data_IF_600290633956
#
_entry.id   IF_600290633956
#
_cell.length_a   1.000
_cell.length_b   1.000
_cell.length_c   1.000
_cell.angle_alpha   90.00
_cell.angle_beta   90.00
_cell.angle_gamma   90.00
#
_symmetry.space_group_name_H-M   'P 1'
#
loop_
_entity.id
_entity.type
_entity.pdbx_description
1 polymer ?
#
# COMPACT_ATOMS: atom_id res chain seq x y z
N UNK A 1 24.47 43.13 -51.19
CA UNK A 1 23.62 43.74 -50.67
C UNK A 1 23.90 43.67 -48.99
N UNK A 2 23.52 45.22 -48.75
CA UNK A 2 24.13 45.39 -47.38
C UNK A 2 22.98 45.42 -46.52
N UNK A 3 23.45 43.94 -46.11
CA UNK A 3 22.10 44.21 -44.79
C UNK A 3 22.25 45.41 -43.88
N UNK A 4 20.65 45.90 -44.01
CA UNK A 4 20.64 46.98 -42.75
C UNK A 4 20.85 46.77 -41.71
N UNK A 5 21.57 47.99 -40.67
CA UNK A 5 21.96 47.82 -39.66
C UNK A 5 20.66 47.52 -38.90
N UNK A 6 19.30 47.30 -39.11
CA UNK A 6 18.80 47.41 -38.43
C UNK A 6 18.37 45.68 -38.17
N UNK A 7 18.59 44.91 -39.45
CA UNK A 7 18.42 43.60 -39.68
C UNK A 7 19.14 42.88 -38.43
N UNK A 8 20.72 43.27 -38.72
CA UNK A 8 21.62 42.63 -37.15
C UNK A 8 21.02 43.22 -35.93
N UNK A 9 19.96 43.94 -35.34
CA UNK A 9 19.63 44.05 -34.12
C UNK A 9 18.70 43.08 -33.44
N UNK A 10 18.30 42.51 -34.77
CA UNK A 10 16.76 41.44 -34.27
C UNK A 10 17.13 40.14 -34.11
N UNK A 11 18.35 39.19 -35.08
CA UNK A 11 18.57 38.36 -34.75
C UNK A 11 18.78 38.16 -33.62
N UNK A 12 19.23 38.68 -32.58
CA UNK A 12 19.49 38.43 -30.90
C UNK A 12 18.29 37.95 -30.41
N UNK A 13 17.08 38.77 -30.70
CA UNK A 13 15.99 38.48 -30.01
C UNK A 13 15.50 37.68 -30.21
N UNK A 14 15.75 37.69 -31.86
CA UNK A 14 14.74 36.00 -32.04
C UNK A 14 15.11 34.57 -31.69
N UNK A 15 16.42 34.67 -31.30
CA UNK A 15 17.60 33.65 -30.71
C UNK A 15 16.31 33.75 -29.08
N UNK A 16 16.92 34.76 -28.58
CA UNK A 16 16.09 34.27 -27.11
C UNK A 16 14.56 34.07 -27.09
N UNK A 17 13.63 34.73 -28.05
CA UNK A 17 12.67 34.10 -28.23
C UNK A 17 12.32 32.52 -28.16
N UNK A 18 13.44 31.81 -28.71
CA UNK A 18 13.09 30.71 -29.00
C UNK A 18 13.64 29.70 -27.91
N UNK A 19 14.17 30.32 -26.89
CA UNK A 19 14.59 29.75 -25.31
C UNK A 19 13.27 29.33 -24.79
N UNK A 20 13.71 28.81 -23.77
CA UNK A 20 12.65 28.15 -22.78
C UNK A 20 12.55 29.32 -22.07
N UNK A 21 11.09 29.41 -21.33
CA UNK A 21 10.49 30.27 -20.42
C UNK A 21 11.84 30.31 -19.20
N UNK A 22 12.24 29.32 -18.77
CA UNK A 22 13.40 29.54 -18.06
C UNK A 22 14.56 30.69 -18.11
N UNK A 23 14.92 30.12 -19.18
CA UNK A 23 16.41 30.60 -19.35
C UNK A 23 15.84 31.98 -20.48
N UNK A 24 14.60 32.34 -21.11
CA UNK A 24 14.13 33.88 -21.04
C UNK A 24 14.52 34.27 -19.89
N UNK A 25 13.69 34.20 -18.84
CA UNK A 25 13.73 34.76 -17.42
C UNK A 25 14.79 35.17 -17.10
N UNK A 26 15.77 34.33 -17.20
CA UNK A 26 16.92 33.98 -16.44
C UNK A 26 17.98 35.18 -17.01
N UNK A 27 17.63 34.88 -18.54
CA UNK A 27 18.06 36.33 -19.45
C UNK A 27 17.68 37.70 -18.94
N UNK A 28 16.42 37.93 -18.40
CA UNK A 28 15.89 39.23 -18.52
C UNK A 28 16.32 39.64 -16.94
N UNK A 29 16.46 39.03 -16.02
CA UNK A 29 16.84 39.66 -14.91
C UNK A 29 18.56 39.09 -14.91
N UNK A 30 19.35 38.65 -15.80
CA UNK A 30 20.85 38.75 -15.87
C UNK A 30 21.57 40.03 -16.52
N UNK A 31 20.31 40.41 -17.63
CA UNK A 31 20.79 41.59 -18.49
C UNK A 31 20.13 42.81 -17.89
N UNK A 32 19.36 43.20 -16.65
CA UNK A 32 18.62 43.85 -16.07
C UNK A 32 18.68 44.23 -14.92
N UNK A 33 18.86 45.53 -14.35
CA UNK A 33 19.47 45.85 -12.55
C UNK A 33 18.13 44.74 -12.15
N UNK A 34 17.32 44.72 -12.36
CA UNK A 34 15.80 43.89 -11.64
C UNK A 34 16.52 42.57 -11.65
N UNK A 35 17.76 41.78 -11.53
CA UNK A 35 18.45 40.98 -11.29
C UNK A 35 18.53 40.78 -9.81
N UNK A 36 18.85 42.34 -9.13
CA UNK A 36 19.49 42.50 -8.36
C UNK A 36 18.21 42.89 -6.95
N UNK A 37 17.32 42.56 -7.32
CA UNK A 37 16.41 43.06 -6.62
C UNK A 37 15.55 41.79 -5.91
N UNK A 38 15.18 41.43 -4.97
CA UNK A 38 14.29 40.25 -4.48
C UNK A 38 13.25 40.10 -4.96
N UNK A 39 12.34 40.77 -4.73
CA UNK A 39 10.98 41.27 -5.18
C UNK A 39 10.81 41.02 -6.52
N UNK A 40 11.23 41.54 -7.46
CA UNK A 40 11.12 41.30 -8.56
C UNK A 40 11.62 40.23 -9.59
N UNK A 41 12.78 39.59 -8.98
CA UNK A 41 13.28 38.27 -8.86
C UNK A 41 11.85 37.11 -8.51
N UNK A 42 11.47 37.14 -7.47
CA UNK A 42 10.32 36.64 -6.82
C UNK A 42 8.78 36.78 -7.57
N UNK A 43 9.05 37.63 -8.54
CA UNK A 43 7.57 38.27 -9.03
C UNK A 43 7.93 37.18 -10.99
N UNK A 44 9.53 37.58 -11.13
CA UNK A 44 9.54 37.06 -12.36
C UNK A 44 9.47 35.33 -12.20
N UNK A 45 9.89 34.84 -10.99
CA UNK A 45 10.09 33.34 -11.20
C UNK A 45 8.38 33.08 -11.28
N UNK A 46 7.35 33.64 -9.95
CA UNK A 46 5.65 33.34 -10.40
C UNK A 46 5.32 33.38 -11.53
N UNK A 47 5.85 34.48 -12.27
CA UNK A 47 5.26 34.68 -14.07
C UNK A 47 5.65 33.31 -14.51
N UNK A 48 6.74 33.17 -14.52
CA UNK A 48 8.10 32.06 -14.95
C UNK A 48 6.95 30.67 -15.09
N UNK A 49 6.49 30.42 -13.63
CA UNK A 49 5.95 29.44 -13.39
C UNK A 49 4.18 29.07 -13.86
N UNK A 50 4.05 30.58 -13.92
CA UNK A 50 2.51 30.84 -14.28
C UNK A 50 2.43 30.49 -15.89
N UNK A 51 3.67 30.66 -16.41
CA UNK A 51 3.24 30.74 -18.25
C UNK A 51 3.31 28.74 -18.37
N UNK A 52 4.62 28.46 -17.68
CA UNK A 52 4.78 26.65 -17.28
C UNK A 52 3.37 25.99 -17.56
N UNK A 53 2.17 26.67 -16.35
CA UNK A 53 0.86 26.17 -16.10
C UNK A 53 0.47 26.28 -17.41
N UNK A 54 0.24 27.44 -18.34
CA UNK A 54 -0.52 28.01 -19.10
C UNK A 54 -0.27 27.37 -20.14
N UNK A 55 1.10 27.27 -20.72
CA UNK A 55 1.67 26.84 -21.75
C UNK A 55 1.11 24.85 -21.89
N UNK A 56 0.58 24.47 -22.88
CA UNK A 56 0.41 23.15 -23.61
C UNK A 56 1.42 21.97 -23.28
N UNK A 57 2.93 22.76 -23.35
CA UNK A 57 4.48 22.40 -23.90
C UNK A 57 4.93 22.04 -22.09
N UNK A 58 4.41 22.97 -21.23
CA UNK A 58 4.74 22.83 -19.90
C UNK A 58 6.43 23.18 -19.53
N UNK A 59 7.28 22.76 -19.37
CA UNK A 59 8.49 23.18 -18.73
C UNK A 59 8.99 23.34 -20.05
N UNK A 60 9.22 23.47 -21.14
CA UNK A 60 9.73 23.15 -22.39
C UNK A 60 8.93 24.05 -23.19
N UNK A 61 8.04 24.77 -22.53
CA UNK A 61 7.66 26.07 -23.24
C UNK A 61 8.31 27.02 -23.30
N UNK A 62 7.95 27.81 -24.86
CA UNK A 62 9.00 29.24 -25.50
C UNK A 62 8.32 29.97 -25.60
N UNK A 63 6.57 30.25 -26.00
CA UNK A 63 5.98 31.02 -25.87
C UNK A 63 4.22 30.75 -25.66
N UNK A 64 3.42 31.88 -25.43
CA UNK A 64 1.89 31.89 -25.06
C UNK A 64 0.88 32.30 -26.38
N UNK A 65 0.22 31.67 -26.49
CA UNK A 65 -0.95 32.56 -26.73
C UNK A 65 -1.69 33.68 -26.40
N UNK A 66 -2.02 34.63 -27.51
CA UNK A 66 -2.67 35.79 -26.48
C UNK A 66 -3.64 35.65 -25.43
N UNK A 67 -4.37 35.24 -25.79
CA UNK A 67 -5.58 34.67 -24.39
C UNK A 67 -4.33 34.48 -23.20
N UNK A 68 -3.75 33.23 -23.10
CA UNK A 68 -2.78 32.98 -21.89
C UNK A 68 -2.38 34.25 -21.43
N UNK A 69 -1.55 34.99 -22.57
CA UNK A 69 0.14 36.10 -22.29
C UNK A 69 -1.13 37.18 -21.11
N UNK A 70 -3.02 37.23 -21.76
CA UNK A 70 -3.49 38.57 -21.37
C UNK A 70 -3.70 38.09 -20.09
N UNK A 71 -4.47 36.19 -19.71
CA UNK A 71 -4.36 36.07 -18.38
C UNK A 71 -3.22 36.19 -17.36
N UNK A 72 -2.34 35.65 -18.02
CA UNK A 72 -0.72 36.47 -16.96
C UNK A 72 -0.68 37.42 -16.51
N UNK A 73 -1.12 38.49 -17.48
CA UNK A 73 -1.07 40.21 -17.09
C UNK A 73 -2.11 40.65 -16.32
N UNK A 74 -3.53 40.13 -16.28
CA UNK A 74 -3.83 40.21 -14.79
C UNK A 74 -3.37 39.68 -14.06
N UNK A 75 -3.23 38.11 -13.82
CA UNK A 75 -2.71 37.53 -12.51
C UNK A 75 -1.14 38.31 -11.79
N UNK A 76 -0.59 39.30 -12.57
CA UNK A 76 0.83 40.39 -12.44
C UNK A 76 0.42 41.61 -11.56
N UNK A 77 -1.14 41.90 -11.39
CA UNK A 77 -1.92 43.03 -11.15
C UNK A 77 -1.48 44.33 -11.55
N UNK A 78 -1.17 44.25 -12.74
CA UNK A 78 -0.11 46.07 -13.17
C UNK A 78 -1.32 46.42 -14.43
N UNK A 79 -1.24 47.16 -13.93
CA UNK A 79 -2.69 48.24 -14.83
C UNK A 79 -2.08 48.77 -16.36
N UNK A 80 -1.74 47.45 -17.06
CA UNK A 80 -1.68 46.97 -18.68
C UNK A 80 -2.67 46.71 -19.06
N UNK A 81 -3.08 47.24 -20.01
CA UNK A 81 -4.38 46.84 -20.94
C UNK A 81 -3.82 45.53 -22.14
N UNK A 82 -4.91 44.53 -22.74
CA UNK A 82 -4.06 44.23 -24.06
C UNK A 82 -4.19 44.49 -25.10
N UNK A 83 -5.02 45.46 -25.10
CA UNK A 83 -4.42 47.26 -26.12
C UNK A 83 -3.37 47.67 -26.25
N UNK A 84 -2.71 47.97 -24.93
CA UNK A 84 -1.19 48.33 -25.10
C UNK A 84 -0.57 47.45 -25.12
N UNK A 85 -0.64 46.54 -24.60
CA UNK A 85 0.16 44.83 -25.05
C UNK A 85 0.43 44.50 -26.47
N UNK A 86 -1.02 44.85 -27.53
CA UNK A 86 -0.90 44.64 -28.66
C UNK A 86 0.25 45.61 -29.41
N UNK A 87 -0.44 47.15 -29.21
CA UNK A 87 0.39 48.40 -29.35
C UNK A 87 1.54 48.17 -29.48
N UNK A 88 2.23 47.27 -28.02
CA UNK A 88 3.92 47.48 -28.01
C UNK A 88 4.37 46.33 -28.78
N UNK A 89 3.59 44.98 -28.73
CA UNK A 89 3.83 44.23 -29.94
C UNK A 89 4.23 44.37 -31.45
N UNK A 90 3.09 45.49 -32.14
CA UNK A 90 3.41 45.80 -33.05
C UNK A 90 4.43 46.63 -33.62
N UNK A 91 4.94 47.15 -32.59
CA UNK A 91 6.21 48.32 -32.39
C UNK A 91 7.21 47.17 -32.34
N UNK A 92 7.28 46.78 -31.78
CA UNK A 92 8.35 45.90 -31.45
C UNK A 92 8.74 44.59 -32.65
N UNK A 93 7.85 44.21 -33.50
CA UNK A 93 7.93 43.56 -34.46
C UNK A 93 8.13 44.33 -35.73
N UNK A 94 8.10 45.77 -36.09
CA UNK A 94 8.49 46.42 -37.07
C UNK A 94 7.40 46.10 -37.75
N UNK A 95 5.68 46.07 -37.39
CA UNK A 95 4.67 46.20 -37.95
C UNK A 95 4.01 44.97 -38.58
N UNK A 96 4.62 44.06 -38.05
CA UNK A 96 4.07 42.12 -38.47
C UNK A 96 3.28 42.22 -37.70
N UNK A 97 1.75 42.32 -38.27
CA UNK A 97 0.55 41.62 -37.79
C UNK A 97 0.61 40.14 -37.17
N UNK A 98 1.43 39.30 -37.48
CA UNK A 98 1.48 37.61 -37.41
C UNK A 98 1.91 37.12 -36.56
N UNK A 99 1.93 37.66 -35.44
CA UNK A 99 2.66 36.84 -34.17
C UNK A 99 1.72 36.34 -33.16
N UNK A 100 0.73 35.39 -33.31
CA UNK A 100 -0.23 35.06 -32.05
C UNK A 100 0.36 34.87 -31.17
N UNK A 101 1.59 34.62 -30.94
CA UNK A 101 2.41 34.16 -29.80
C UNK A 101 3.03 35.43 -28.96
N UNK A 102 3.27 34.97 -28.20
CA UNK A 102 4.16 35.97 -27.18
C UNK A 102 5.04 35.37 -25.86
N UNK A 103 6.46 35.69 -26.64
CA UNK A 103 7.59 35.08 -25.43
C UNK A 103 7.45 35.59 -24.27
N UNK A 104 7.68 34.50 -23.05
CA UNK A 104 7.93 35.55 -21.84
C UNK A 104 9.12 36.14 -22.05
N UNK A 105 9.93 36.54 -23.20
CA UNK A 105 10.61 37.53 -22.60
C UNK A 105 10.33 39.05 -23.26
N UNK A 106 8.98 39.43 -24.06
CA UNK A 106 8.44 40.23 -24.55
C UNK A 106 7.56 41.04 -23.52
N UNK A 107 6.98 39.80 -22.80
CA UNK A 107 6.27 40.24 -21.65
C UNK A 107 6.66 40.92 -20.22
N UNK A 108 7.91 40.40 -20.18
CA UNK A 108 8.68 41.00 -19.56
C UNK A 108 9.05 42.54 -19.41
N UNK A 109 9.56 42.41 -20.91
CA UNK A 109 10.11 44.06 -21.31
C UNK A 109 8.65 44.95 -21.03
N UNK A 110 7.78 44.37 -21.82
CA UNK A 110 6.51 45.33 -21.44
C UNK A 110 6.52 45.20 -19.93
N UNK A 111 6.47 44.54 -19.28
CA UNK A 111 5.85 44.87 -18.07
C UNK A 111 7.05 45.82 -17.00
N UNK A 112 8.02 45.44 -17.31
CA UNK A 112 8.81 45.86 -16.54
C UNK A 112 9.46 47.53 -17.11
N UNK A 113 9.03 47.73 -18.39
CA UNK A 113 9.22 48.96 -19.31
C UNK A 113 10.80 48.97 -19.80
N UNK A 114 11.26 47.99 -20.22
CA UNK A 114 12.79 48.00 -20.17
C UNK A 114 12.39 48.15 -21.70
N UNK A 115 13.87 48.73 -22.11
CA UNK A 115 14.27 49.31 -23.57
C UNK A 115 14.91 47.78 -23.63
N UNK A 116 14.58 47.07 -25.30
CA UNK A 116 14.66 45.92 -25.78
C UNK A 116 16.32 46.09 -26.27
N UNK A 117 16.38 46.98 -26.55
CA UNK A 117 17.61 47.12 -27.27
C UNK A 117 19.03 47.48 -26.51
N UNK A 118 19.06 48.03 -25.59
CA UNK A 118 19.47 47.86 -24.21
C UNK A 118 19.56 46.52 -23.85
N UNK A 119 18.53 46.03 -22.92
CA UNK A 119 18.60 44.42 -22.94
C UNK A 119 19.64 43.61 -23.81
N UNK A 120 19.77 43.31 -24.95
CA UNK A 120 20.66 42.82 -25.86
C UNK A 120 21.93 42.95 -26.46
N UNK A 121 22.15 44.36 -25.81
CA UNK A 121 23.17 44.94 -25.67
C UNK A 121 23.98 44.82 -24.12
N UNK A 122 23.57 44.45 -23.30
CA UNK A 122 24.16 44.02 -22.28
C UNK A 122 24.84 42.73 -22.19
N UNK A 123 26.81 42.36 -21.69
CA UNK A 123 26.80 41.53 -22.15
C UNK A 123 26.05 40.34 -21.18
N UNK A 124 25.53 39.59 -22.27
CA UNK A 124 24.74 38.36 -21.89
C UNK A 124 26.28 37.51 -21.43
N UNK A 125 26.81 36.68 -20.29
CA UNK A 125 27.92 36.43 -19.77
C UNK A 125 28.02 35.77 -18.32
N UNK A 126 26.83 34.52 -18.14
CA UNK A 126 27.45 33.94 -17.07
C UNK A 126 28.79 33.11 -17.67
N UNK A 127 29.68 32.27 -16.95
CA UNK A 127 29.96 31.61 -17.30
C UNK A 127 30.09 29.88 -18.04
N UNK A 128 29.65 30.04 -19.23
CA UNK A 128 29.55 28.62 -19.81
C UNK A 128 29.38 27.17 -18.68
N UNK A 129 30.55 27.51 -18.45
CA UNK A 129 31.09 26.62 -17.62
C UNK A 129 30.93 26.09 -16.22
N UNK A 130 30.62 27.16 -15.76
CA UNK A 130 29.68 27.51 -14.39
C UNK A 130 27.78 27.24 -14.48
N UNK A 131 27.52 27.97 -15.27
CA UNK A 131 26.19 27.23 -15.53
C UNK A 131 25.83 25.62 -16.05
N UNK A 132 26.97 24.91 -16.52
CA UNK A 132 26.91 23.71 -16.94
C UNK A 132 27.41 23.25 -15.41
N UNK A 133 28.27 23.37 -14.63
CA UNK A 133 27.83 23.09 -12.98
C UNK A 133 27.22 22.75 -12.67
N UNK A 134 26.30 24.15 -12.55
CA UNK A 134 25.00 24.41 -11.48
C UNK A 134 23.47 23.50 -12.16
N UNK A 135 23.99 23.37 -13.90
CA UNK A 135 22.50 22.98 -13.77
C UNK A 135 23.00 21.38 -13.55
N UNK A 136 24.16 20.06 -13.79
CA UNK A 136 24.61 19.24 -13.55
C UNK A 136 24.51 18.76 -12.26
N UNK A 137 24.75 19.83 -11.11
CA UNK A 137 24.48 19.89 -9.60
C UNK A 137 22.87 19.73 -9.71
N UNK A 138 22.14 20.42 -9.81
CA UNK A 138 20.70 20.75 -9.74
C UNK A 138 19.99 19.61 -10.33
N UNK A 139 20.79 18.83 -11.56
CA UNK A 139 19.98 17.38 -12.14
C UNK A 139 20.41 16.11 -11.12
N UNK A 140 21.41 16.56 -10.33
CA UNK A 140 22.06 15.43 -9.52
C UNK A 140 20.87 15.63 -8.25
N UNK A 141 20.69 16.72 -8.24
CA UNK A 141 19.50 17.11 -7.12
C UNK A 141 17.95 16.73 -7.07
N UNK A 142 17.39 17.16 -8.21
CA UNK A 142 16.10 16.36 -9.08
C UNK A 142 16.19 14.88 -9.01
N UNK A 143 17.02 14.80 -9.16
CA UNK A 143 17.29 13.00 -9.47
C UNK A 143 17.42 11.84 -8.32
N UNK A 144 18.45 12.57 -7.60
CA UNK A 144 18.48 11.77 -6.24
C UNK A 144 17.48 12.16 -5.29
N UNK A 145 16.67 13.23 -5.39
CA UNK A 145 15.29 13.83 -4.29
C UNK A 145 14.24 12.67 -5.02
N UNK A 146 13.89 12.51 -6.24
CA UNK A 146 12.67 12.35 -6.90
C UNK A 146 12.75 10.40 -6.53
N UNK A 147 13.80 10.42 -6.74
CA UNK A 147 14.43 8.68 -6.19
C UNK A 147 14.08 8.69 -4.81
N UNK A 148 13.95 9.08 -3.77
CA UNK A 148 14.62 9.38 -2.48
C UNK A 148 12.88 9.72 -2.15
N UNK A 149 12.29 10.56 -2.56
CA UNK A 149 10.67 10.32 -2.86
C UNK A 149 9.61 9.12 -3.16
N UNK A 150 10.23 8.61 -4.24
CA UNK A 150 9.79 7.39 -4.79
C UNK A 150 9.61 6.21 -3.65
N UNK A 151 11.03 6.44 -3.42
CA UNK A 151 11.26 4.51 -2.18
C UNK A 151 10.69 5.47 -0.95
N UNK A 152 10.28 6.27 -0.46
CA UNK A 152 9.99 6.83 0.86
C UNK A 152 8.14 6.50 0.44
N UNK A 153 7.72 6.42 -0.85
CA UNK A 153 6.26 6.11 -1.08
C UNK A 153 5.53 4.88 -1.60
N UNK A 154 7.22 4.04 -2.10
CA UNK A 154 7.17 2.80 -2.03
C UNK A 154 6.95 2.30 -0.51
N UNK A 155 7.82 2.39 0.33
CA UNK A 155 7.88 2.14 1.89
C UNK A 155 6.45 2.32 2.53
N UNK A 156 5.54 3.35 2.32
CA UNK A 156 4.31 3.36 2.85
C UNK A 156 3.77 2.18 2.22
N UNK A 157 3.34 2.42 1.14
CA UNK A 157 2.69 1.55 0.30
C UNK A 157 2.94 -0.18 0.71
N UNK A 158 4.02 -0.87 0.78
CA UNK A 158 4.48 -1.77 1.18
C UNK A 158 4.19 -2.05 2.93
N UNK A 159 4.08 -0.91 3.69
CA UNK A 159 3.78 -1.40 4.97
C UNK A 159 2.40 -0.84 5.12
N UNK A 160 1.08 -0.48 4.79
CA UNK A 160 0.12 -0.71 4.52
C UNK A 160 -0.63 -1.95 3.91
N UNK A 161 0.11 -2.28 2.63
CA UNK A 161 0.12 -3.87 2.71
C UNK A 161 0.33 -5.05 3.36
N UNK A 162 1.46 -5.10 4.01
CA UNK A 162 1.77 -5.61 5.52
C UNK A 162 0.94 -5.73 6.39
N UNK A 163 0.42 -4.42 6.58
CA UNK A 163 -0.56 -4.33 7.87
C UNK A 163 -2.13 -4.60 7.42
N UNK A 164 -2.67 -4.70 6.12
CA UNK A 164 -3.71 -5.26 5.30
C UNK A 164 -3.23 -6.92 5.48
N UNK A 165 -2.21 -7.46 5.27
CA UNK A 165 -2.28 -8.45 5.15
C UNK A 165 -2.10 -9.58 6.49
N UNK A 166 -1.36 -9.29 7.86
CA UNK A 166 -1.58 -9.22 8.95
C UNK A 166 -3.04 -9.46 9.30
N UNK A 167 -3.92 -8.21 9.07
CA UNK A 167 -4.97 -8.36 9.56
C UNK A 167 -6.41 -9.77 8.74
N UNK A 168 -5.99 -10.02 7.76
CA UNK A 168 -6.42 -11.36 6.75
C UNK A 168 -6.02 -12.25 7.63
N UNK A 169 -4.91 -12.45 7.89
CA UNK A 169 -4.21 -13.91 8.70
C UNK A 169 -4.57 -13.70 10.22
N UNK A 170 -4.81 -12.85 10.71
CA UNK A 170 -5.91 -12.73 11.87
C UNK A 170 -7.17 -12.89 11.95
N UNK A 171 -7.85 -12.38 10.83
CA UNK A 171 -8.76 -13.03 10.75
C UNK A 171 -9.30 -14.81 9.99
N UNK A 172 -8.37 -14.81 9.58
CA UNK A 172 -8.27 -15.99 8.87
C UNK A 172 -7.87 -17.49 10.45
N UNK A 173 -7.02 -16.42 11.04
CA UNK A 173 -6.82 -17.90 12.39
C UNK A 173 -8.13 -17.61 13.21
N UNK A 174 -8.78 -16.32 13.23
CA UNK A 174 -10.00 -16.50 14.37
C UNK A 174 -11.33 -17.46 13.42
N UNK A 175 -11.42 -17.61 12.13
CA UNK A 175 -12.37 -18.52 11.64
C UNK A 175 -11.70 -19.77 11.78
N UNK A 176 -10.08 -20.29 11.81
CA UNK A 176 -9.67 -21.47 12.26
C UNK A 176 -10.40 -22.01 13.63
N UNK A 177 -9.96 -20.79 14.95
CA UNK A 177 -10.20 -21.27 16.17
C UNK A 177 -11.46 -21.94 16.44
N UNK A 178 -12.51 -20.86 15.76
CA UNK A 178 -13.78 -21.21 15.56
C UNK A 178 -14.03 -22.89 15.08
N UNK A 179 -13.73 -23.15 14.46
CA UNK A 179 -13.75 -24.87 13.58
C UNK A 179 -12.95 -25.31 14.42
N UNK A 180 -12.02 -24.78 15.12
CA UNK A 180 -11.33 -26.25 15.86
C UNK A 180 -12.29 -26.30 16.75
N UNK A 181 -12.58 -25.61 17.66
CA UNK A 181 -13.82 -25.73 19.03
C UNK A 181 -14.78 -26.49 18.58
N UNK A 182 -15.50 -25.78 17.28
CA UNK A 182 -16.68 -26.93 17.12
C UNK A 182 -15.94 -28.31 16.53
N UNK A 183 -14.94 -28.74 16.15
CA UNK A 183 -14.65 -30.34 15.33
C UNK A 183 -14.48 -30.84 16.85
N UNK A 184 -13.97 -30.19 18.06
CA UNK A 184 -13.91 -31.02 19.43
C UNK A 184 -15.19 -30.75 20.07
N UNK A 185 -16.14 -30.12 19.96
CA UNK A 185 -17.16 -30.29 20.87
C UNK A 185 -18.27 -31.43 19.43
N UNK A 186 -17.88 -31.67 18.52
CA UNK A 186 -18.16 -33.10 17.59
C UNK A 186 -17.72 -33.95 18.35
N UNK A 187 -16.14 -33.85 18.38
CA UNK A 187 -15.15 -35.31 18.81
C UNK A 187 -16.34 -35.80 20.44
N UNK A 188 -16.34 -34.47 20.97
CA UNK A 188 -16.74 -35.08 22.54
C UNK A 188 -18.35 -35.94 22.36
N UNK A 189 -19.06 -35.20 21.52
CA UNK A 189 -20.04 -35.89 21.41
C UNK A 189 -20.22 -37.00 20.77
N UNK A 190 -19.66 -37.40 19.77
CA UNK A 190 -18.92 -38.58 19.47
C UNK A 190 -18.89 -39.65 20.92
N UNK A 191 -17.47 -39.54 21.43
CA UNK A 191 -17.05 -40.36 22.14
C UNK A 191 -18.23 -41.06 23.69
N UNK A 192 -19.54 -40.03 24.26
CA UNK A 192 -20.64 -40.01 24.67
C UNK A 192 -21.52 -40.66 24.15
N UNK A 193 -21.92 -40.94 22.67
CA UNK A 193 -22.36 -41.87 21.97
C UNK A 193 -21.62 -43.15 21.98
N UNK A 194 -20.80 -43.02 21.70
CA UNK A 194 -19.88 -44.58 21.93
C UNK A 194 -20.15 -45.59 22.97
N UNK A 195 -19.76 -44.53 23.95
CA UNK A 195 -19.92 -45.21 25.64
C UNK A 195 -21.54 -45.30 25.63
N UNK A 196 -22.19 -44.71 25.37
CA UNK A 196 -23.76 -45.51 25.31
C UNK A 196 -23.96 -46.68 24.53
N UNK A 197 -23.48 -46.53 23.20
CA UNK A 197 -23.11 -47.44 22.66
C UNK A 197 -22.84 -49.23 22.73
N UNK A 198 -21.83 -48.86 23.61
CA UNK A 198 -20.85 -49.86 24.65
C UNK A 198 -21.95 -50.44 25.63
N UNK A 199 -22.34 -49.00 26.41
CA UNK A 199 -23.46 -49.82 27.60
C UNK A 199 -24.60 -50.32 27.28
N UNK A 200 -24.92 -50.56 26.05
CA UNK A 200 -26.43 -51.08 25.56
C UNK A 200 -25.75 -52.09 24.88
N UNK A 201 -24.60 -52.33 24.10
CA UNK A 201 -24.39 -53.72 23.85
C UNK A 201 -24.03 -54.76 25.42
N UNK A 202 -23.60 -54.47 26.14
CA UNK A 202 -22.95 -54.60 27.36
C UNK A 202 -24.65 -55.72 27.99
N UNK A 203 -25.45 -54.37 27.81
CA UNK A 203 -27.11 -55.00 28.42
C UNK A 203 -27.80 -56.19 27.83
N UNK A 204 -27.01 -55.96 25.94
CA UNK A 204 -27.85 -56.96 25.14
C UNK A 204 -27.07 -58.34 25.64
N UNK A 205 -25.76 -58.29 25.70
CA UNK A 205 -24.99 -59.57 25.73
C UNK A 205 -25.77 -60.37 27.43
N UNK A 206 -25.57 -59.38 28.40
CA UNK A 206 -26.27 -59.97 29.69
C UNK A 206 -27.67 -60.81 29.67
N UNK A 207 -28.05 -59.59 28.73
CA UNK A 207 -29.86 -60.38 28.47
C UNK A 207 -29.84 -61.96 27.77
N UNK A 208 -29.03 -61.90 27.02
CA UNK A 208 -28.76 -62.86 26.00
C UNK A 208 -28.38 -64.02 26.94
N UNK A 209 -27.48 -63.99 27.74
CA UNK A 209 -26.52 -64.91 28.99
C UNK A 209 -27.82 -65.39 29.71
N UNK A 210 -28.24 -64.38 30.23
CA UNK A 210 -29.73 -64.91 31.22
C UNK A 210 -30.61 -66.08 30.82
N UNK A 211 -30.85 -65.55 29.21
CA UNK A 211 -31.56 -66.15 28.76
C UNK A 211 -31.44 -67.94 28.35
N UNK A 212 -29.72 -67.79 27.78
CA UNK A 212 -28.84 -69.12 27.53
C UNK A 212 -28.77 -69.81 28.51
N UNK A 213 -28.76 -69.10 30.14
CA UNK A 213 -28.27 -70.26 31.31
C UNK A 213 -29.61 -70.92 31.85
N UNK A 214 -30.75 -70.18 31.77
CA UNK A 214 -31.85 -70.81 31.83
C UNK A 214 -32.72 -71.62 30.88
N UNK A 215 -32.23 -71.34 29.31
CA UNK A 215 -32.28 -72.65 28.70
C UNK A 215 -31.56 -73.68 28.25
N UNK A 216 -29.98 -73.24 29.29
CA UNK A 216 -29.56 -74.54 29.05
C UNK A 216 -29.69 -75.50 30.60
N UNK A 217 -29.89 -74.81 31.68
CA UNK A 217 -30.64 -75.13 32.86
C UNK A 217 -31.89 -75.94 32.75
N UNK A 218 -32.71 -75.97 31.89
CA UNK A 218 -34.20 -76.36 31.74
C UNK A 218 -33.91 -77.54 30.76
N UNK A 219 -32.78 -77.67 29.81
CA UNK A 219 -32.65 -78.58 28.67
C UNK A 219 -31.49 -79.63 29.86
N UNK A 220 -31.21 -79.46 30.92
CA UNK A 220 -29.77 -80.18 31.27
C UNK A 220 -31.06 -80.48 31.98
N UNK A 221 -32.06 -80.35 32.77
CA UNK A 221 -33.16 -80.84 33.59
C UNK A 221 -34.13 -81.75 32.83
N UNK A 222 -34.18 -81.76 31.67
CA UNK A 222 -34.82 -82.46 30.04
C UNK A 222 -34.18 -84.04 30.40
N UNK A 223 -32.58 -83.86 30.14
CA UNK A 223 -31.98 -84.70 29.54
C UNK A 223 -31.31 -85.99 30.72
N UNK A 224 -31.75 -85.58 32.07
CA UNK A 224 -31.26 -85.86 33.16
C UNK A 224 -32.36 -87.67 33.24
N UNK A 225 -31.82 -88.47 33.21
CA UNK A 225 -32.39 -89.72 33.12
C UNK A 225 -32.93 -89.86 34.76
N UNK A 226 -32.52 -89.51 35.16
CA UNK A 226 -32.38 -89.78 37.28
C UNK A 226 -34.01 -88.94 37.50
N UNK A 227 -34.27 -88.03 37.02
CA UNK A 227 -35.27 -86.79 37.70
C UNK A 227 -36.70 -87.86 37.39
N UNK A 228 -37.56 -87.94 37.88
CA UNK A 228 -39.38 -88.48 38.14
C UNK A 228 -39.57 -87.86 36.46
N UNK A 229 -40.40 -88.38 35.89
CA UNK A 229 -41.61 -88.38 34.92
C UNK A 229 -42.06 -86.62 34.88
N UNK A 230 -42.71 -86.62 35.84
CA UNK A 230 -43.41 -85.39 36.35
C UNK A 230 -42.52 -84.07 36.49
N UNK A 231 -40.91 -83.94 36.71
CA UNK A 231 -40.02 -83.52 36.66
C UNK A 231 -39.76 -82.86 35.24
N UNK A 232 -39.28 -83.78 34.32
CA UNK A 232 -38.68 -83.52 33.44
C UNK A 232 -40.27 -82.80 32.07
N UNK A 233 -41.52 -83.25 32.53
CA UNK A 233 -42.52 -82.67 31.86
C UNK A 233 -43.14 -81.68 31.79
N UNK A 234 -42.45 -81.07 33.46
CA UNK A 234 -42.57 -79.65 33.93
C UNK A 234 -41.29 -78.93 33.38
N UNK A 235 -40.09 -79.41 33.81
CA UNK A 235 -39.30 -78.56 32.74
C UNK A 235 -39.42 -78.91 30.88
N UNK A 236 -40.39 -79.71 30.28
CA UNK A 236 -41.08 -79.15 29.06
C UNK A 236 -41.59 -78.16 28.96
N UNK A 237 -42.57 -78.32 29.99
CA UNK A 237 -43.42 -77.35 30.16
C UNK A 237 -42.78 -75.44 30.27
N UNK A 238 -41.81 -75.52 31.16
CA UNK A 238 -41.40 -74.56 31.25
C UNK A 238 -40.23 -73.82 30.50
N UNK A 239 -39.63 -74.84 29.32
CA UNK A 239 -39.00 -74.10 28.19
C UNK A 239 -39.88 -74.00 27.36
N UNK A 240 -41.30 -74.93 27.13
CA UNK A 240 -42.14 -74.26 25.99
C UNK A 240 -42.71 -73.01 26.46
N UNK A 241 -43.12 -72.58 27.53
CA UNK A 241 -43.56 -71.27 28.31
C UNK A 241 -41.89 -70.42 27.76
N UNK A 242 -40.70 -70.68 28.05
CA UNK A 242 -39.79 -69.60 27.93
C UNK A 242 -39.53 -69.35 26.45
N UNK A 243 -39.94 -70.19 25.60
CA UNK A 243 -40.41 -70.14 24.19
C UNK A 243 -40.80 -69.13 23.41
N UNK A 244 -42.89 -69.04 24.48
CA UNK A 244 -43.56 -68.45 24.08
C UNK A 244 -43.44 -66.89 25.03
N UNK A 245 -42.90 -67.00 26.34
CA UNK A 245 -42.91 -65.67 26.85
C UNK A 245 -42.25 -64.99 25.99
N UNK A 246 -42.86 -63.42 25.83
CA UNK A 246 -42.50 -62.34 25.54
C UNK A 246 -41.04 -62.08 25.45
N UNK A 247 -40.00 -61.72 24.61
CA UNK A 247 -38.66 -61.23 24.38
C UNK A 247 -38.59 -59.52 24.84
N UNK A 248 -39.64 -59.39 25.65
CA UNK A 248 -39.50 -57.64 25.83
C UNK A 248 -38.88 -56.98 25.92
N UNK A 249 -37.44 -57.73 27.03
CA UNK A 249 -36.50 -56.76 27.59
C UNK A 249 -35.12 -56.57 26.62
N UNK A 250 -35.04 -57.70 25.51
CA UNK A 250 -34.83 -57.87 24.77
C UNK A 250 -34.71 -57.32 23.08
N UNK A 251 -35.70 -57.30 22.79
CA UNK A 251 -36.66 -56.56 21.94
C UNK A 251 -36.54 -55.04 22.14
N UNK A 252 -36.93 -54.72 23.93
CA UNK A 252 -36.46 -52.98 23.92
C UNK A 252 -34.98 -52.71 23.55
N UNK A 253 -34.03 -53.47 24.49
CA UNK A 253 -32.31 -53.22 24.57
C UNK A 253 -31.95 -53.36 22.83
N UNK A 254 -32.35 -54.48 22.22
CA UNK A 254 -32.69 -54.21 20.37
C UNK A 254 -32.81 -52.75 19.41
N UNK A 255 -33.67 -52.33 20.30
CA UNK A 255 -34.77 -51.10 19.55
C UNK A 255 -33.48 -49.43 20.17
N UNK A 256 -32.90 -49.60 21.07
CA UNK A 256 -32.54 -48.87 22.24
C UNK A 256 -31.13 -49.56 21.25
N UNK A 257 -30.69 -50.19 21.14
CA UNK A 257 -29.43 -50.50 19.75
C UNK A 257 -29.41 -49.70 18.90
N UNK A 258 -30.79 -49.90 17.85
CA UNK A 258 -30.94 -49.31 16.57
C UNK A 258 -30.66 -47.79 16.75
N UNK A 259 -31.70 -47.46 18.03
CA UNK A 259 -31.49 -45.66 17.77
C UNK A 259 -30.49 -45.15 18.16
N UNK A 260 -29.52 -46.26 18.79
CA UNK A 260 -28.27 -45.60 19.13
C UNK A 260 -27.14 -45.68 18.22
N UNK A 261 -27.00 -46.70 17.17
CA UNK A 261 -26.48 -46.52 15.79
C UNK A 261 -26.87 -45.40 15.44
N UNK A 262 -28.16 -45.31 14.97
CA UNK A 262 -28.18 -43.92 14.52
C UNK A 262 -27.87 -42.60 15.02
N UNK A 263 -27.88 -42.70 16.09
CA UNK A 263 -27.41 -41.46 17.01
C UNK A 263 -25.58 -41.72 16.28
N UNK A 264 -25.25 -42.73 16.47
CA UNK A 264 -24.09 -43.14 16.35
C UNK A 264 -23.25 -42.22 15.01
N UNK A 265 -23.80 -42.35 14.05
CA UNK A 265 -23.68 -42.38 12.23
C UNK A 265 -24.13 -40.81 12.45
N UNK A 266 -25.16 -40.42 13.10
CA UNK A 266 -24.89 -39.08 12.80
C UNK A 266 -23.99 -38.29 13.78
N UNK A 267 -23.39 -38.48 14.52
CA UNK A 267 -22.39 -38.14 15.50
C UNK A 267 -20.77 -38.12 14.62
N UNK A 268 -20.66 -39.63 14.21
CA UNK A 268 -20.01 -39.43 13.37
C UNK A 268 -19.79 -38.73 11.62
N UNK A 269 -20.25 -38.80 11.32
CA UNK A 269 -20.66 -37.65 10.28
C UNK A 269 -20.59 -36.15 10.86
N UNK A 270 -21.00 -36.15 11.56
CA UNK A 270 -20.73 -34.28 11.98
C UNK A 270 -19.40 -34.12 12.63
N UNK A 271 -18.92 -35.43 13.28
CA UNK A 271 -17.54 -34.87 13.87
C UNK A 271 -16.46 -35.12 12.35
N UNK A 272 -16.49 -35.88 11.48
CA UNK A 272 -15.81 -35.44 10.35
C UNK A 272 -15.89 -34.72 9.18
N UNK A 273 -17.46 -34.01 9.44
CA UNK A 273 -17.58 -33.05 8.51
C UNK A 273 -16.53 -31.65 9.05
N UNK A 274 -16.73 -31.41 10.66
CA UNK A 274 -16.33 -30.89 11.54
C UNK A 274 -14.62 -30.62 11.48
N UNK A 275 -14.13 -31.82 10.97
CA UNK A 275 -12.74 -32.44 11.11
C UNK A 275 -11.77 -31.34 9.87
N UNK A 276 -13.01 -32.06 8.83
CA UNK A 276 -12.56 -31.89 7.64
C UNK A 276 -12.51 -29.96 7.16
N UNK A 277 -13.75 -29.80 7.93
CA UNK A 277 -13.86 -27.77 8.03
C UNK A 277 -12.63 -27.25 8.85
N UNK A 278 -12.25 -28.08 9.75
CA UNK A 278 -10.94 -27.07 10.73
C UNK A 278 -10.08 -27.77 10.09
N UNK A 279 -9.73 -28.41 9.26
CA UNK A 279 -8.43 -29.00 8.39
C UNK A 279 -8.04 -28.09 7.50
N UNK A 280 -9.23 -27.67 6.47
CA UNK A 280 -9.26 -26.54 5.74
C UNK A 280 -9.09 -25.12 6.25
N UNK A 281 -10.01 -24.73 7.25
CA UNK A 281 -9.66 -23.34 7.73
C UNK A 281 -7.83 -23.33 8.56
N UNK A 282 -7.26 -24.49 8.66
CA UNK A 282 -6.08 -24.19 9.84
C UNK A 282 -4.88 -24.27 8.13
N UNK A 283 -5.39 -24.86 7.19
CA UNK A 283 -4.40 -24.53 5.96
C UNK A 283 -4.18 -23.31 5.14
N UNK A 284 -5.72 -22.38 5.52
CA UNK A 284 -6.26 -21.25 4.82
C UNK A 284 -5.46 -20.18 5.90
N UNK A 285 -5.32 -20.38 7.30
CA UNK A 285 -4.28 -19.84 8.45
C UNK A 285 -3.20 -19.57 8.08
N UNK A 286 -2.39 -21.05 7.87
CA UNK A 286 -0.78 -21.46 7.55
C UNK A 286 -0.77 -20.21 6.42
N UNK A 287 -1.17 -20.26 5.05
CA UNK A 287 -1.09 -19.57 4.10
C UNK A 287 -1.17 -17.89 4.24
N UNK A 288 -2.21 -17.98 4.87
CA UNK A 288 -2.50 -16.59 5.23
C UNK A 288 -1.37 -15.85 6.02
N UNK A 289 -0.58 -16.56 6.96
CA UNK A 289 0.39 -16.09 7.84
C UNK A 289 1.74 -16.10 7.10
N UNK A 290 2.01 -16.76 6.47
CA UNK A 290 2.82 -17.13 5.39
C UNK A 290 3.01 -15.89 4.55
N UNK A 291 1.88 -15.35 4.16
CA UNK A 291 1.38 -14.42 3.18
C UNK A 291 2.00 -13.29 3.81
N UNK A 292 1.72 -12.79 5.11
CA UNK A 292 1.47 -11.72 6.03
C UNK A 292 3.51 -11.44 6.56
N UNK A 293 3.71 -12.62 6.48
CA UNK A 293 5.37 -13.14 6.84
C UNK A 293 6.10 -12.16 5.83
N UNK A 294 5.74 -12.48 4.63
CA UNK A 294 6.34 -12.16 3.51
C UNK A 294 6.22 -10.68 3.09
N UNK A 295 4.97 -10.09 3.41
CA UNK A 295 4.86 -9.08 3.32
C UNK A 295 5.39 -7.48 4.27
N UNK A 296 5.38 -8.04 5.40
CA UNK A 296 6.28 -7.52 6.84
C UNK A 296 7.94 -7.70 6.16
N UNK A 297 8.77 -8.60 5.74
CA UNK A 297 10.00 -8.81 5.03
C UNK A 297 10.05 -8.02 4.06
N UNK A 298 9.11 -7.71 3.40
CA UNK A 298 9.20 -6.37 1.99
C UNK A 298 8.61 -4.82 2.71
N UNK A 299 8.05 -4.89 3.53
CA UNK A 299 8.20 -3.69 3.93
C UNK A 299 9.47 -3.61 4.55
N UNK A 300 9.98 -4.10 5.58
CA UNK A 300 11.29 -4.33 5.97
C UNK A 300 12.20 -3.69 5.32
N UNK A 301 11.85 -4.15 4.21
CA UNK A 301 13.40 -4.03 3.17
C UNK A 301 12.94 -2.67 2.22
N UNK A 302 11.99 -2.85 2.11
CA UNK A 302 11.82 -1.07 1.11
C UNK A 302 11.77 -0.22 2.27
N UNK A 303 11.55 0.09 4.06
CA UNK A 303 12.43 0.91 4.77
C UNK A 303 13.39 0.92 4.62
N UNK A 304 14.32 0.02 4.48
CA UNK A 304 15.69 0.21 4.69
C UNK A 304 16.25 0.79 3.63
N UNK A 305 16.03 0.50 2.25
CA UNK A 305 16.06 1.44 1.07
C UNK A 305 15.70 2.76 1.01
N UNK A 306 14.22 3.64 1.55
CA UNK A 306 13.97 4.18 1.79
C UNK A 306 15.39 5.34 2.79
N UNK A 307 15.28 4.58 3.94
CA UNK A 307 16.16 5.12 4.88
C UNK A 307 17.29 5.76 4.17
N UNK A 308 18.12 4.46 3.65
CA UNK A 308 19.40 5.16 2.98
C UNK A 308 19.28 5.45 1.62
N UNK A 309 18.26 5.93 1.00
CA UNK A 309 17.81 7.15 0.16
C UNK A 309 18.18 8.46 0.57
N UNK A 310 17.53 8.52 1.96
CA UNK A 310 17.56 9.97 2.47
C UNK A 310 18.79 10.78 3.01
N UNK A 311 20.06 9.79 3.30
CA UNK A 311 21.24 10.96 3.89
C UNK A 311 21.85 11.27 1.71
N UNK A 312 21.75 10.31 1.30
CA UNK A 312 22.03 10.41 -0.44
C UNK A 312 21.53 12.06 -1.02
N UNK A 313 20.25 12.20 -0.81
CA UNK A 313 19.56 13.04 -1.50
C UNK A 313 19.82 14.42 -0.21
N UNK A 314 19.95 14.32 0.85
CA UNK A 314 20.48 15.43 1.81
C UNK A 314 22.39 15.55 1.46
N UNK A 315 23.30 15.01 0.85
CA UNK A 315 24.38 15.15 0.31
C UNK A 315 24.55 15.67 -0.89
N UNK A 316 23.36 15.16 -2.05
CA UNK A 316 23.11 15.98 -2.79
C UNK A 316 22.43 17.69 -2.94
N UNK A 317 21.69 17.73 -1.59
CA UNK A 317 21.30 19.02 -1.45
C UNK A 317 22.89 19.79 -0.61
N UNK A 318 23.22 19.09 -0.09
CA UNK A 318 24.63 20.05 0.21
C UNK A 318 25.58 20.15 -1.18
N UNK A 319 26.22 19.36 -1.73
CA UNK A 319 27.20 19.81 -3.05
C UNK A 319 25.98 20.82 -3.61
N UNK A 320 25.10 20.83 -3.66
CA UNK A 320 23.98 22.16 -4.95
C UNK A 320 24.33 23.25 -4.15
N UNK A 321 24.32 23.51 -2.36
CA UNK A 321 24.39 24.30 -1.89
C UNK A 321 25.84 25.16 -1.78
N UNK A 322 26.90 24.11 -2.01
CA UNK A 322 28.37 24.40 -2.15
C UNK A 322 28.56 24.77 -3.66
N UNK A 323 28.10 24.62 -4.73
CA UNK A 323 27.81 24.88 -5.87
C UNK A 323 27.44 26.21 -5.81
N UNK A 324 26.46 26.85 -5.22
CA UNK A 324 25.24 28.25 -5.59
C UNK A 324 26.60 28.69 -4.72
N UNK A 325 27.22 28.74 -3.04
CA UNK A 325 28.29 29.72 -2.94
C UNK A 325 29.09 29.71 -4.12
N UNK A 326 29.99 28.53 -4.45
CA UNK A 326 30.79 29.34 -5.59
C UNK A 326 30.21 30.20 -6.87
N UNK A 327 28.84 30.14 -7.37
CA UNK A 327 28.61 30.63 -8.04
C UNK A 327 28.42 32.40 -7.91
N UNK A 328 27.98 32.49 -6.18
CA UNK A 328 27.97 33.97 -5.81
C UNK A 328 29.46 34.24 -5.80
N UNK A 329 30.41 34.03 -5.68
CA UNK A 329 32.00 34.39 -5.28
C UNK A 329 32.01 35.15 -6.79
N UNK A 330 31.91 34.13 -7.95
CA UNK A 330 32.08 34.66 -9.41
C UNK A 330 31.31 35.42 -9.50
N UNK A 331 31.99 36.71 -9.47
CA UNK A 331 31.76 37.96 -10.61
C UNK A 331 31.49 37.22 -11.64
N UNK A 332 31.39 36.25 -12.28
CA UNK A 332 30.99 36.33 -13.80
C UNK A 332 29.52 36.10 -13.91
N UNK A 333 29.24 35.33 -12.72
CA UNK A 333 27.52 34.65 -12.68
C UNK A 333 26.63 35.79 -12.68
N UNK A 334 25.46 35.76 -13.64
CA UNK A 334 24.65 36.97 -13.78
C UNK A 334 23.80 36.48 -12.37
N UNK A 335 23.30 37.45 -11.68
CA UNK A 335 22.25 37.97 -10.60
C UNK A 335 20.23 36.91 -10.62
N UNK A 336 20.26 37.18 -11.66
CA UNK A 336 18.98 36.04 -12.02
C UNK A 336 19.38 34.48 -12.31
N UNK A 337 20.53 34.10 -12.68
CA UNK A 337 20.95 32.47 -12.89
C UNK A 337 21.85 32.48 -11.09
N UNK A 338 22.28 33.03 -10.26
CA UNK A 338 22.64 32.24 -8.90
C UNK A 338 20.91 32.98 -8.23
N UNK A 339 19.94 33.51 -8.56
CA UNK A 339 18.20 33.17 -8.22
C UNK A 339 17.67 32.38 -8.11
N UNK A 340 17.47 31.48 -9.45
CA UNK A 340 17.05 30.66 -9.93
C UNK A 340 18.01 29.47 -9.54
N UNK A 341 18.93 29.30 -9.56
CA UNK A 341 19.76 28.09 -8.99
C UNK A 341 19.23 27.84 -7.07
N UNK A 342 19.20 29.21 -6.34
CA UNK A 342 18.76 29.34 -5.08
C UNK A 342 17.27 28.81 -4.79
N UNK A 343 16.61 29.34 -5.88
CA UNK A 343 15.26 28.74 -6.02
C UNK A 343 14.54 27.45 -5.85
N UNK A 344 15.12 26.65 -6.97
CA UNK A 344 15.00 25.42 -7.29
C UNK A 344 15.88 24.78 -6.37
N UNK A 345 16.84 24.95 -5.38
CA UNK A 345 17.52 24.20 -3.99
C UNK A 345 16.45 24.74 -3.17
N UNK A 346 15.86 25.94 -2.82
CA UNK A 346 14.63 26.06 -1.59
C UNK A 346 13.55 24.64 -1.85
N UNK A 347 12.83 25.23 -3.59
CA UNK A 347 11.60 23.96 -3.66
C UNK A 347 11.95 22.82 -3.67
N UNK A 348 13.07 22.24 -3.90
CA UNK A 348 13.82 20.90 -3.49
C UNK A 348 13.85 20.59 -1.90
N UNK A 349 14.47 21.47 -1.21
CA UNK A 349 14.34 21.35 0.13
C UNK A 349 12.76 21.00 0.87
N UNK A 350 12.02 21.95 0.48
CA UNK A 350 10.58 21.72 0.64
C UNK A 350 9.73 20.69 0.12
N UNK A 351 10.38 19.44 -0.71
CA UNK A 351 10.17 18.44 -0.67
C UNK A 351 10.16 17.40 -0.35
N UNK A 352 11.93 17.40 0.35
CA UNK A 352 12.35 16.60 1.20
C UNK A 352 12.07 15.75 2.16
N UNK A 353 12.08 14.26 2.01
CA UNK A 353 11.05 13.54 2.93
C UNK A 353 11.82 13.85 4.12
N UNK A 354 11.44 14.29 5.13
CA UNK A 354 11.57 14.94 6.57
C UNK A 354 11.79 13.08 7.54
N UNK A 355 13.34 13.17 7.93
CA UNK A 355 12.98 11.61 8.88
C UNK A 355 12.17 11.40 9.40
N UNK A 356 11.50 10.82 9.40
CA UNK A 356 10.20 10.35 10.78
C UNK A 356 11.56 9.81 11.52
N UNK A 357 12.07 10.36 11.95
CA UNK A 357 12.90 9.44 13.52
C UNK A 357 11.58 8.81 14.73
N UNK A 358 11.01 8.03 14.41
CA UNK A 358 10.44 7.17 15.03
C UNK A 358 10.75 5.55 14.34
N UNK A 359 11.33 4.60 15.56
CA UNK A 359 11.44 3.52 15.94
C UNK A 359 10.38 3.28 16.77
N UNK A 360 9.18 3.69 16.42
CA UNK A 360 7.69 3.66 17.79
C UNK A 360 6.88 2.47 16.83
N UNK A 361 7.23 1.91 15.72
CA UNK A 361 6.04 1.51 14.83
C UNK A 361 6.00 -0.03 15.25
N UNK A 362 6.74 -0.51 16.22
CA UNK A 362 5.87 -1.45 16.81
C UNK A 362 4.53 -1.17 17.48
N UNK A 363 3.64 -1.66 16.12
CA UNK A 363 2.12 -1.32 16.41
C UNK A 363 1.60 -1.73 17.80
N UNK A 364 0.89 -1.73 18.39
CA UNK A 364 0.35 -2.07 19.20
C UNK A 364 -0.24 -3.27 19.08
N UNK A 365 -0.60 -3.82 17.45
CA UNK A 365 -1.20 -4.82 17.22
C UNK A 365 0.43 -5.98 17.03
N UNK A 366 1.24 -5.73 17.37
CA UNK A 366 2.09 -7.05 17.11
C UNK A 366 2.42 -7.37 18.61
N UNK A 367 2.06 -6.01 19.56
CA UNK A 367 2.22 -6.48 21.23
C UNK A 367 1.13 -7.15 21.22
N UNK A 368 -0.55 -7.06 20.34
CA UNK A 368 -1.43 -8.06 20.90
C UNK A 368 -1.47 -9.01 20.46
N UNK A 369 -0.51 -9.34 19.11
CA UNK A 369 -0.55 -10.74 18.92
C UNK A 369 0.41 -11.41 19.72
N UNK A 370 1.38 -10.75 20.40
CA UNK A 370 2.49 -11.87 20.97
C UNK A 370 1.57 -12.10 22.45
N UNK A 371 0.72 -11.13 23.33
CA UNK A 371 -0.05 -11.42 24.76
C UNK A 371 -1.37 -12.40 23.99
N UNK A 372 -1.85 -12.39 22.74
CA UNK A 372 -2.22 -13.40 22.32
C UNK A 372 -2.19 -14.56 22.36
N UNK A 373 -0.66 -15.07 21.53
CA UNK A 373 0.30 -16.29 21.84
C UNK A 373 0.60 -16.53 22.76
N UNK A 374 1.01 -15.35 23.92
CA UNK A 374 1.22 -16.09 25.37
C UNK A 374 0.08 -16.43 25.67
N UNK A 375 -1.07 -16.04 26.11
CA UNK A 375 -2.71 -16.44 26.35
C UNK A 375 -2.50 -17.80 25.75
N UNK A 376 -2.76 -18.14 24.60
CA UNK A 376 -2.88 -19.33 24.18
C UNK A 376 -1.88 -20.45 24.41
N UNK A 377 -0.79 -19.80 24.78
CA UNK A 377 0.00 -20.80 25.30
C UNK A 377 0.00 -21.50 26.41
N UNK A 378 -0.49 -20.77 27.42
CA UNK A 378 -1.60 -20.79 28.55
C UNK A 378 -2.57 -21.72 28.85
N UNK A 379 -3.58 -21.16 28.29
CA UNK A 379 -4.30 -22.07 27.71
C UNK A 379 -4.08 -23.54 27.55
N UNK A 380 -3.38 -23.71 26.28
CA UNK A 380 -2.93 -25.33 26.39
C UNK A 380 -1.63 -26.00 27.23
N UNK A 381 -1.25 -25.14 28.25
CA UNK A 381 -0.41 -25.79 29.32
C UNK A 381 -1.04 -26.14 30.58
N UNK A 382 -2.63 -25.50 30.73
CA UNK A 382 -3.39 -25.95 31.18
C UNK A 382 -4.49 -27.25 31.44
N UNK A 383 -3.95 -27.80 30.26
CA UNK A 383 -4.71 -29.20 29.81
C UNK A 383 -4.16 -30.29 29.52
N UNK A 384 -2.92 -29.97 29.98
CA UNK A 384 -1.85 -31.62 29.58
C UNK A 384 -1.96 -32.11 31.10
#
# INVERSE_FOLDING_TARGET
>A
MSITQEEKTLEPLCHVKSLKFKDQAIWFLNSTIYGQKADTCELVWSIHKKCVELNTAGEDGTDLDEFSAHRLLEFSKQAKTIKELREFLIGLHSGSLNCPRVSLIELLIFMFGVDWKSLLRSPYGCDEKSLNEAAAGLEILRTTLTYAIAESNRAKERTEEARQAELRAAQEEAKFIKAAEAANKARDTLTQVEEEAKAILETIKAEENIHERRRSALEKKLADLSLGIVQRNKAKAELSILFSEDRTPLRKARIDQEATLQKLHKATAKAEAAAKDAQTMATLAEKAKLLAHGAVQDAVQSNKVSDESIPIAMQALKNAHVILEKLRQERSTGFGTIFYVNREIQEAEKFMPKRKLSPRGGTKTSRNYETLKRKKLELFADHS
#
